data_IF_044320639086
#
_entry.id   IF_044320639086
#
_cell.length_a   1.000
_cell.length_b   1.000
_cell.length_c   1.000
_cell.angle_alpha   90.00
_cell.angle_beta   90.00
_cell.angle_gamma   90.00
#
_symmetry.space_group_name_H-M   'P 1'
#
loop_
_entity.id
_entity.type
_entity.pdbx_description
1 polymer ?
#
# COMPACT_ATOMS: atom_id res chain seq x y z
N UNK A 1 -19.42 -38.53 -19.13
CA UNK A 1 -20.35 -37.57 -17.95
C UNK A 1 -18.76 -36.32 -17.88
N UNK A 2 -19.39 -35.13 -18.40
CA UNK A 2 -18.71 -33.89 -18.94
C UNK A 2 -18.84 -32.75 -16.90
N UNK A 3 -17.47 -32.82 -16.44
CA UNK A 3 -17.61 -32.32 -15.01
C UNK A 3 -17.85 -30.40 -16.02
N UNK A 4 -18.66 -29.57 -15.61
CA UNK A 4 -18.88 -28.67 -16.11
C UNK A 4 -18.87 -27.64 -14.62
N UNK A 5 -17.53 -27.02 -14.67
CA UNK A 5 -16.57 -26.12 -13.57
C UNK A 5 -17.30 -25.06 -14.25
N UNK A 6 -18.79 -24.65 -13.19
CA UNK A 6 -19.23 -23.85 -13.20
C UNK A 6 -18.39 -21.92 -12.38
N UNK A 7 -18.15 -21.40 -13.31
CA UNK A 7 -17.38 -20.38 -12.88
C UNK A 7 -17.48 -19.87 -11.93
N UNK A 8 -17.37 -19.27 -10.60
CA UNK A 8 -17.92 -18.34 -9.91
C UNK A 8 -18.61 -17.47 -9.97
N UNK A 9 -19.68 -17.41 -9.85
CA UNK A 9 -20.64 -15.82 -10.17
C UNK A 9 -19.09 -14.60 -9.05
N UNK A 10 -19.09 -13.99 -9.74
CA UNK A 10 -18.28 -12.51 -9.52
C UNK A 10 -19.27 -11.75 -8.55
N UNK A 11 -20.10 -11.58 -7.38
CA UNK A 11 -20.72 -10.50 -6.28
C UNK A 11 -20.15 -9.46 -6.69
N UNK A 12 -20.45 -8.14 -7.80
CA UNK A 12 -20.07 -7.48 -7.41
C UNK A 12 -20.81 -6.31 -6.52
N UNK A 13 -20.14 -6.18 -5.54
CA UNK A 13 -20.38 -4.76 -4.66
C UNK A 13 -20.41 -3.66 -5.23
N UNK A 14 -21.21 -3.33 -5.26
CA UNK A 14 -20.73 -1.38 -5.55
C UNK A 14 -21.28 -0.70 -4.90
N UNK A 15 -21.02 0.67 -5.12
CA UNK A 15 -21.54 1.97 -4.55
C UNK A 15 -23.11 1.68 -3.66
N UNK A 16 -23.97 1.94 -5.08
CA UNK A 16 -25.10 1.75 -4.83
C UNK A 16 -25.24 0.41 -3.61
N UNK A 17 -25.09 -0.59 -3.75
CA UNK A 17 -25.25 -1.71 -2.77
C UNK A 17 -24.45 -1.03 -1.70
N UNK A 18 -23.70 -0.56 -1.16
CA UNK A 18 -23.05 0.16 -0.15
C UNK A 18 -24.27 1.06 0.88
N UNK A 19 -24.52 1.51 -0.31
CA UNK A 19 -25.49 3.03 0.00
C UNK A 19 -27.30 2.62 0.26
N UNK A 20 -27.27 1.09 -0.07
CA UNK A 20 -28.50 0.16 0.07
C UNK A 20 -28.47 -0.40 1.09
N UNK A 21 -27.71 -0.81 1.57
CA UNK A 21 -27.14 -1.63 2.87
C UNK A 21 -27.23 0.01 4.08
N UNK A 22 -26.99 0.85 4.14
CA UNK A 22 -26.80 2.10 4.95
C UNK A 22 -28.37 2.11 5.09
N UNK A 23 -29.46 2.25 3.96
CA UNK A 23 -30.69 2.75 3.86
C UNK A 23 -31.40 1.61 4.70
N UNK A 24 -31.04 0.58 4.49
CA UNK A 24 -31.32 -0.45 5.48
C UNK A 24 -31.01 -0.36 7.10
N UNK A 25 -30.30 0.72 7.72
CA UNK A 25 -29.28 0.54 8.80
C UNK A 25 -28.59 -0.84 9.26
N UNK A 26 -27.99 -1.06 7.84
CA UNK A 26 -26.38 -2.21 7.84
C UNK A 26 -25.40 -1.54 7.57
N UNK A 27 -24.53 -1.57 8.37
CA UNK A 27 -23.07 -0.70 8.90
C UNK A 27 -22.15 -2.02 7.55
N UNK A 28 -21.77 -1.50 6.39
CA UNK A 28 -20.91 -2.50 5.36
C UNK A 28 -19.80 -2.80 6.42
N UNK A 29 -19.52 -3.54 6.16
CA UNK A 29 -17.80 -4.43 6.79
C UNK A 29 -17.10 -4.20 5.77
N UNK A 30 -15.23 -4.22 6.55
CA UNK A 30 -14.27 -3.82 5.43
C UNK A 30 -14.55 -4.38 4.35
N UNK A 31 -14.28 -5.57 4.00
CA UNK A 31 -14.40 -6.77 2.92
C UNK A 31 -15.51 -6.27 1.84
N UNK A 32 -16.68 -5.99 2.23
CA UNK A 32 -17.99 -4.89 1.13
C UNK A 32 -17.29 -3.92 0.89
N UNK A 33 -16.76 -3.00 2.01
CA UNK A 33 -16.52 -1.65 1.33
C UNK A 33 -15.04 -1.73 0.35
N UNK A 34 -13.96 -2.88 0.64
CA UNK A 34 -12.75 -3.17 -0.36
C UNK A 34 -13.28 -3.81 -1.76
N UNK A 35 -14.64 -4.55 -1.77
CA UNK A 35 -15.20 -4.92 -2.95
C UNK A 35 -15.66 -3.68 -3.77
N UNK A 36 -16.28 -2.58 -3.17
CA UNK A 36 -16.64 -1.72 -3.95
C UNK A 36 -15.92 -0.75 -4.47
N UNK A 37 -14.41 -0.48 -3.47
CA UNK A 37 -13.49 0.02 -3.75
C UNK A 37 -13.04 -0.36 -5.20
N UNK A 38 -12.50 -1.93 -5.02
CA UNK A 38 -12.07 -2.34 -6.26
C UNK A 38 -13.01 -2.30 -7.32
N UNK A 39 -14.63 -2.29 -7.00
CA UNK A 39 -15.13 -1.94 -8.82
C UNK A 39 -15.71 -0.58 -9.38
N UNK A 40 -15.46 0.27 -8.34
CA UNK A 40 -15.66 1.81 -8.81
C UNK A 40 -14.40 1.69 -9.22
N UNK A 41 -13.30 1.90 -8.74
CA UNK A 41 -11.35 2.24 -9.14
C UNK A 41 -11.25 1.76 -10.26
N UNK A 42 -11.64 -0.26 -10.28
CA UNK A 42 -10.79 -0.27 -11.50
C UNK A 42 -11.85 -0.98 -12.50
N UNK A 43 -13.27 -1.49 -12.45
CA UNK A 43 -13.97 -1.95 -13.08
C UNK A 43 -15.04 -0.31 -13.76
N UNK A 44 -15.56 0.43 -12.77
CA UNK A 44 -16.39 1.20 -13.14
C UNK A 44 -15.73 2.73 -14.20
N UNK A 45 -14.55 2.47 -13.20
CA UNK A 45 -13.70 3.91 -13.47
C UNK A 45 -14.12 5.29 -12.96
N UNK A 46 -14.95 5.22 -11.77
CA UNK A 46 -16.11 5.88 -10.91
C UNK A 46 -14.92 5.91 -9.50
N UNK A 47 -14.04 7.40 -10.32
CA UNK A 47 -12.59 7.55 -9.02
C UNK A 47 -13.37 8.53 -7.79
N UNK A 48 -14.40 8.80 -8.44
CA UNK A 48 -14.96 9.76 -7.29
C UNK A 48 -15.80 8.88 -6.06
N UNK A 49 -16.71 7.95 -6.90
CA UNK A 49 -17.24 6.52 -6.11
C UNK A 49 -16.11 6.47 -5.20
N UNK A 50 -14.88 5.79 -5.75
CA UNK A 50 -13.95 5.06 -5.04
C UNK A 50 -13.56 5.47 -4.56
N UNK A 51 -13.31 7.08 -4.24
CA UNK A 51 -12.63 7.84 -3.22
C UNK A 51 -13.53 8.13 -2.09
N UNK A 52 -15.14 7.76 -2.52
CA UNK A 52 -15.79 8.20 -1.11
C UNK A 52 -15.70 6.96 -0.32
N UNK A 53 -16.03 5.73 -0.78
CA UNK A 53 -15.91 4.61 -0.10
C UNK A 53 -14.76 4.52 0.05
N UNK A 54 -13.02 4.61 -0.05
CA UNK A 54 -12.17 4.75 0.72
C UNK A 54 -12.41 5.61 2.38
N UNK A 55 -12.93 6.64 1.69
CA UNK A 55 -13.21 7.98 3.06
C UNK A 55 -13.69 7.09 4.07
N UNK A 56 -14.81 6.37 3.53
CA UNK A 56 -15.62 5.03 4.94
C UNK A 56 -14.90 4.16 5.18
N UNK A 57 -14.29 3.52 4.48
CA UNK A 57 -13.51 2.45 4.55
C UNK A 57 -12.35 3.26 5.88
N UNK A 58 -11.46 4.30 5.52
CA UNK A 58 -10.01 4.49 6.35
C UNK A 58 -11.22 4.81 7.74
N UNK A 59 -12.16 5.70 7.96
CA UNK A 59 -13.10 5.84 9.13
C UNK A 59 -13.33 4.83 9.83
N UNK A 60 -13.43 3.56 9.77
CA UNK A 60 -14.11 2.30 10.04
C UNK A 60 -12.51 1.56 10.50
N UNK A 61 -11.82 1.86 9.88
CA UNK A 61 -10.75 1.03 9.87
C UNK A 61 -9.26 1.59 11.59
N UNK A 62 -9.76 3.41 11.52
CA UNK A 62 -9.23 4.37 12.15
C UNK A 62 -10.17 3.94 13.57
N UNK A 63 -11.29 4.17 12.87
CA UNK A 63 -12.56 3.40 14.78
C UNK A 63 -11.90 2.38 15.22
N UNK A 64 -11.20 1.27 14.57
CA UNK A 64 -10.63 0.23 15.34
C UNK A 64 -9.04 -0.11 15.70
N UNK A 65 -8.71 0.67 15.39
CA UNK A 65 -7.38 0.62 15.92
C UNK A 65 -7.22 2.13 16.84
N UNK A 66 -7.79 3.01 17.22
CA UNK A 66 -7.71 4.00 17.74
C UNK A 66 -8.47 3.58 19.62
N UNK A 67 -9.21 2.32 19.15
CA UNK A 67 -9.80 1.63 20.70
C UNK A 67 -8.64 0.46 20.70
N UNK A 68 -7.90 -0.10 20.46
CA UNK A 68 -6.81 -0.39 20.73
C UNK A 68 -5.47 -0.40 21.28
N UNK A 69 -5.00 1.60 21.16
CA UNK A 69 -4.49 2.30 21.79
C UNK A 69 -5.04 2.61 23.29
N UNK A 70 -6.62 2.80 23.24
CA UNK A 70 -7.39 3.03 24.88
C UNK A 70 -7.13 1.95 25.71
N UNK A 71 -7.81 0.73 24.69
CA UNK A 71 -7.92 -0.69 25.67
C UNK A 71 -6.15 -1.15 26.03
N UNK A 72 -5.46 -0.86 25.84
CA UNK A 72 -4.20 -1.42 26.08
C UNK A 72 -4.19 -0.81 27.28
N UNK A 73 -4.21 0.09 27.79
CA UNK A 73 -3.83 1.60 28.82
C UNK A 73 -4.64 1.08 29.77
N UNK A 74 -5.99 0.58 29.32
CA UNK A 74 -6.88 -0.07 30.16
C UNK A 74 -6.58 -1.00 30.71
N UNK A 75 -5.45 -2.24 29.96
CA UNK A 75 -5.61 -3.76 30.67
C UNK A 75 -4.40 -4.08 31.68
N UNK A 76 -3.57 -2.64 31.24
CA UNK A 76 -2.53 -2.45 32.40
C UNK A 76 -2.81 -2.14 33.78
N UNK A 77 -3.85 -1.59 33.54
CA UNK A 77 -4.41 -0.72 35.01
C UNK A 77 -5.93 -1.68 35.57
N UNK A 78 -6.25 -2.83 34.86
CA UNK A 78 -7.18 -3.61 35.38
C UNK A 78 -6.48 -5.03 35.81
N UNK A 79 -5.10 -5.26 35.55
CA UNK A 79 -4.45 -6.44 35.90
C UNK A 79 -4.09 -5.93 37.52
N UNK A 80 -4.12 -4.79 38.46
CA UNK A 80 -3.78 -4.62 39.46
C UNK A 80 -4.55 -3.71 40.48
N UNK A 81 -6.27 -4.57 39.81
CA UNK A 81 -7.01 -4.31 40.93
C UNK A 81 -8.06 -5.61 40.91
N UNK A 82 -7.76 -6.70 40.50
CA UNK A 82 -8.53 -7.89 40.72
C UNK A 82 -8.00 -8.73 42.10
N UNK A 83 -8.75 -8.29 43.11
CA UNK A 83 -9.18 -8.78 43.90
C UNK A 83 -10.94 -8.49 44.27
N UNK A 84 -11.61 -9.99 44.00
CA UNK A 84 -13.12 -9.67 44.51
C UNK A 84 -14.24 -9.30 43.68
N UNK A 85 -15.20 -10.42 43.79
CA UNK A 85 -16.74 -11.12 43.61
C UNK A 85 -17.10 -11.46 41.94
N UNK A 86 -16.84 -12.42 42.15
CA UNK A 86 -18.47 -13.55 41.23
C UNK A 86 -18.84 -12.97 40.18
N UNK A 87 -18.67 -12.96 39.13
CA UNK A 87 -19.59 -13.51 37.68
C UNK A 87 -17.98 -12.81 36.96
N UNK A 88 -16.94 -14.01 36.80
CA UNK A 88 -15.80 -13.12 35.88
C UNK A 88 -16.44 -13.94 34.82
N UNK A 89 -17.21 -13.17 33.86
CA UNK A 89 -17.36 -13.64 32.84
C UNK A 89 -15.66 -13.79 31.98
N UNK A 90 -15.12 -14.84 30.82
CA UNK A 90 -14.04 -15.78 30.74
C UNK A 90 -13.80 -14.35 29.72
N UNK A 91 -12.58 -14.12 29.35
CA UNK A 91 -12.06 -13.18 28.42
C UNK A 91 -12.97 -13.55 26.83
N UNK A 92 -12.99 -15.13 26.99
CA UNK A 92 -13.29 -15.07 25.72
C UNK A 92 -14.93 -15.03 25.77
N UNK A 93 -15.29 -14.77 26.81
CA UNK A 93 -17.32 -14.69 26.68
C UNK A 93 -17.23 -12.89 26.89
N UNK A 94 -16.18 -12.45 27.27
CA UNK A 94 -16.27 -11.01 26.66
C UNK A 94 -16.12 -10.50 25.96
N UNK A 95 -14.77 -11.32 25.06
CA UNK A 95 -14.98 -11.38 23.75
C UNK A 95 -15.88 -11.64 22.61
N UNK A 96 -16.79 -12.78 22.73
CA UNK A 96 -17.93 -13.02 21.93
C UNK A 96 -19.17 -12.32 22.22
N UNK A 97 -19.46 -11.51 23.12
CA UNK A 97 -19.95 -10.48 23.47
C UNK A 97 -19.61 -8.86 22.82
N UNK A 98 -18.53 -8.80 22.40
CA UNK A 98 -18.20 -7.68 22.55
C UNK A 98 -18.56 -7.46 20.65
N UNK A 99 -19.15 -6.36 20.34
CA UNK A 99 -19.38 -6.28 18.80
C UNK A 99 -18.74 -6.27 18.05
N UNK A 100 -19.09 -6.62 16.74
CA UNK A 100 -17.17 -6.91 15.63
C UNK A 100 -16.73 -5.87 15.13
N UNK A 101 -17.44 -4.43 15.47
CA UNK A 101 -16.91 -3.34 15.38
C UNK A 101 -15.78 -2.73 16.34
N UNK A 102 -15.86 -3.73 17.67
CA UNK A 102 -14.89 -3.35 18.65
C UNK A 102 -13.95 -4.63 18.96
N UNK A 103 -13.67 -5.05 17.82
CA UNK A 103 -12.48 -6.29 18.01
C UNK A 103 -11.42 -5.50 17.11
N UNK A 104 -10.11 -6.11 17.79
CA UNK A 104 -8.69 -5.51 16.64
C UNK A 104 -9.27 -6.37 14.99
N UNK A 105 -8.62 -5.75 14.37
CA UNK A 105 -8.26 -6.14 12.77
C UNK A 105 -7.75 -7.55 12.87
N UNK A 106 -8.65 -8.34 12.13
CA UNK A 106 -8.14 -9.92 12.05
C UNK A 106 -7.07 -9.71 10.88
N UNK A 107 -6.38 -10.83 10.69
CA UNK A 107 -5.30 -11.16 10.10
C UNK A 107 -5.97 -10.70 8.45
N UNK A 108 -7.21 -10.95 8.47
CA UNK A 108 -7.84 -11.12 7.03
C UNK A 108 -7.83 -9.71 6.62
N UNK A 109 -8.71 -9.60 7.71
CA UNK A 109 -8.70 -8.04 7.63
C UNK A 109 -7.95 -6.76 7.21
N UNK A 110 -6.93 -7.13 7.87
CA UNK A 110 -5.93 -6.40 7.56
C UNK A 110 -5.05 -6.53 5.87
N UNK A 111 -5.32 -7.66 5.64
CA UNK A 111 -5.08 -7.73 4.34
C UNK A 111 -6.49 -7.15 3.42
N UNK A 112 -7.10 -7.29 3.80
CA UNK A 112 -8.22 -6.56 2.75
C UNK A 112 -7.85 -4.61 3.24
N UNK A 113 -7.39 -4.43 3.60
CA UNK A 113 -7.10 -2.81 3.69
C UNK A 113 -5.61 -3.02 3.46
N UNK A 114 -4.79 -3.31 3.36
CA UNK A 114 -3.65 -3.36 2.52
C UNK A 114 -3.88 -3.55 0.80
N UNK A 115 -4.64 -4.27 0.73
CA UNK A 115 -5.49 -4.52 -1.01
C UNK A 115 -6.09 -3.24 -1.51
N UNK A 116 -6.94 -2.24 -0.29
CA UNK A 116 -7.66 -1.17 -0.46
C UNK A 116 -6.43 0.17 -1.39
N UNK A 117 -5.12 0.00 -0.61
CA UNK A 117 -4.34 0.70 -0.84
C UNK A 117 -3.63 0.56 -1.58
N UNK A 118 -3.33 -0.90 -2.26
CA UNK A 118 -3.23 -1.02 -3.37
C UNK A 118 -4.09 -0.99 -4.73
N UNK A 119 -5.02 -0.88 -4.37
CA UNK A 119 -6.05 -0.56 -5.39
C UNK A 119 -6.25 1.02 -5.69
N UNK A 120 -6.28 1.64 -4.31
CA UNK A 120 -6.18 3.03 -4.56
C UNK A 120 -5.17 4.02 -5.36
N UNK A 121 -3.72 3.08 -5.43
CA UNK A 121 -2.46 3.43 -5.76
C UNK A 121 -2.73 3.10 -7.28
N UNK A 122 -3.04 2.18 -7.72
CA UNK A 122 -2.79 1.14 -9.27
C UNK A 122 -3.80 1.64 -9.92
N UNK A 123 -5.30 2.18 -9.44
CA UNK A 123 -6.23 2.84 -10.56
C UNK A 123 -6.14 4.46 -10.43
N UNK A 124 -5.04 5.00 -9.38
CA UNK A 124 -5.85 6.54 -9.54
C UNK A 124 -5.43 6.80 -10.89
N UNK A 125 -6.57 8.11 -11.91
CA UNK A 125 -6.82 8.62 -12.51
C UNK A 125 -5.17 9.35 -12.61
N UNK A 126 -4.47 10.21 -11.89
CA UNK A 126 -3.10 11.04 -11.93
C UNK A 126 -2.16 10.17 -10.89
N UNK A 127 -1.13 10.47 -11.14
CA UNK A 127 0.24 10.38 -10.31
C UNK A 127 -0.25 11.02 -9.08
N UNK A 128 -0.75 12.57 -9.06
CA UNK A 128 -0.54 13.02 -7.95
C UNK A 128 -2.03 12.32 -6.77
N UNK A 129 -2.87 11.77 -6.85
CA UNK A 129 -3.98 11.08 -6.56
C UNK A 129 -3.12 9.62 -6.33
N UNK A 130 -2.31 8.97 -6.83
CA UNK A 130 -1.72 7.99 -6.45
C UNK A 130 -0.42 8.24 -5.08
N UNK A 131 0.08 9.43 -5.45
CA UNK A 131 1.22 9.96 -4.61
C UNK A 131 0.28 9.97 -3.01
N UNK A 132 -0.67 10.59 -3.30
CA UNK A 132 -1.59 10.66 -2.07
C UNK A 132 -2.03 9.88 -1.13
N UNK A 133 -2.37 8.58 -2.20
CA UNK A 133 -2.20 7.82 -1.03
C UNK A 133 -1.51 7.10 -1.09
N UNK A 134 -0.18 6.23 -0.93
CA UNK A 134 0.80 5.74 -0.83
C UNK A 134 1.72 6.80 0.53
N UNK A 135 1.42 8.27 0.43
CA UNK A 135 2.05 8.68 1.27
C UNK A 135 0.83 8.86 2.58
N UNK A 136 -0.16 8.41 1.98
CA UNK A 136 -1.27 8.14 3.43
C UNK A 136 -0.96 7.17 4.16
N UNK A 137 -0.61 5.89 3.28
CA UNK A 137 -0.50 4.57 4.26
C UNK A 137 1.00 4.40 4.86
N UNK A 138 2.23 5.35 4.15
CA UNK A 138 3.31 5.64 4.78
C UNK A 138 3.36 6.47 6.31
N UNK A 139 2.41 7.97 6.18
CA UNK A 139 2.50 8.81 7.29
C UNK A 139 1.54 7.78 8.64
N UNK A 140 0.35 7.44 8.15
CA UNK A 140 -0.62 6.90 9.26
C UNK A 140 -0.64 5.91 9.68
N UNK A 141 -0.16 5.57 9.06
CA UNK A 141 0.17 3.36 9.70
C UNK A 141 1.21 2.84 9.81
N UNK A 142 2.53 3.64 9.98
CA UNK A 142 3.83 3.08 10.13
C UNK A 142 4.01 2.10 11.42
N UNK A 143 3.25 2.63 12.51
CA UNK A 143 3.13 2.20 13.73
C UNK A 143 2.07 1.46 13.96
N UNK A 144 1.18 0.86 12.50
CA UNK A 144 -0.11 0.11 12.96
C UNK A 144 0.06 -1.30 12.19
N UNK A 145 -0.41 -2.80 12.53
CA UNK A 145 -0.60 -4.02 11.73
C UNK A 145 -0.55 -4.05 9.87
N UNK A 146 -1.21 -2.22 9.87
CA UNK A 146 -1.30 -2.14 8.46
C UNK A 146 0.21 -2.56 7.46
N UNK A 147 0.97 -1.40 8.18
CA UNK A 147 2.23 -1.08 7.53
C UNK A 147 3.09 -2.66 7.35
N UNK A 148 3.66 -3.03 6.22
CA UNK A 148 3.78 -4.44 5.85
C UNK A 148 4.95 -3.21 4.50
N UNK A 149 6.03 -4.55 4.70
CA UNK A 149 6.74 -4.11 3.68
C UNK A 149 6.28 -4.35 2.15
N UNK A 150 6.25 -5.75 2.32
CA UNK A 150 5.35 -6.24 0.68
C UNK A 150 4.11 -5.54 0.19
N UNK A 151 3.15 -4.83 1.19
CA UNK A 151 2.38 -3.68 0.75
C UNK A 151 2.73 -2.67 0.23
N UNK A 152 3.73 -2.12 1.08
CA UNK A 152 4.53 -0.36 0.59
C UNK A 152 5.32 -0.88 -0.46
N UNK A 153 5.76 -2.49 -0.89
CA UNK A 153 6.71 -1.98 -1.81
C UNK A 153 5.46 -2.51 -3.46
N UNK A 154 4.36 -3.05 -3.39
CA UNK A 154 3.47 -3.37 -4.14
C UNK A 154 2.74 -2.11 -4.37
N UNK A 155 2.76 -1.34 -3.48
CA UNK A 155 2.26 0.70 -3.52
C UNK A 155 3.08 1.44 -4.38
N UNK A 156 4.25 0.75 -4.34
CA UNK A 156 5.44 2.05 -4.94
C UNK A 156 5.87 1.13 -6.18
N UNK A 157 5.68 -0.01 -6.76
CA UNK A 157 5.60 -0.58 -7.71
C UNK A 157 4.78 -0.17 -8.64
N UNK A 158 3.30 -0.07 -8.08
CA UNK A 158 2.11 0.45 -8.89
C UNK A 158 1.97 1.75 -9.27
N UNK A 159 3.32 2.93 -8.31
CA UNK A 159 3.43 4.44 -8.35
C UNK A 159 4.41 4.65 -10.13
N UNK A 160 5.45 3.63 -9.88
CA UNK A 160 6.59 3.51 -10.35
C UNK A 160 5.51 3.40 -12.08
N UNK A 161 4.79 2.64 -11.70
CA UNK A 161 4.00 2.19 -12.89
C UNK A 161 3.03 3.23 -14.37
N UNK A 162 2.61 4.01 -12.74
CA UNK A 162 2.03 5.33 -13.31
C UNK A 162 2.71 6.26 -13.73
N UNK A 163 3.78 6.69 -13.04
CA UNK A 163 4.66 7.26 -13.97
C UNK A 163 5.67 7.06 -15.46
N UNK A 164 5.96 5.76 -15.26
CA UNK A 164 6.21 5.33 -16.34
C UNK A 164 5.50 5.32 -17.69
N UNK A 165 4.54 5.63 -17.42
CA UNK A 165 3.03 5.64 -18.82
C UNK A 165 2.41 7.18 -18.48
N UNK A 166 3.20 7.97 -18.54
CA UNK A 166 2.58 9.36 -18.01
C UNK A 166 3.59 9.60 -19.02
N UNK A 167 4.75 9.52 -19.52
CA UNK A 167 5.56 10.11 -20.44
C UNK A 167 6.53 11.64 -20.47
N UNK A 168 5.99 12.07 -19.20
CA UNK A 168 6.38 13.09 -19.02
C UNK A 168 7.91 13.68 -18.14
N UNK A 169 8.63 14.07 -18.89
CA UNK A 169 10.32 14.09 -18.84
C UNK A 169 10.38 14.37 -16.85
N UNK A 170 10.00 15.28 -16.21
CA UNK A 170 9.77 15.58 -15.09
C UNK A 170 9.39 14.62 -13.94
N UNK A 171 8.49 13.80 -14.39
CA UNK A 171 7.96 12.31 -13.71
C UNK A 171 9.17 11.42 -14.07
N UNK A 172 9.67 11.42 -15.31
CA UNK A 172 10.56 10.37 -15.52
C UNK A 172 11.66 9.89 -14.20
N UNK A 173 11.99 11.35 -14.28
CA UNK A 173 13.38 11.43 -13.18
C UNK A 173 13.54 11.01 -11.77
N UNK A 174 11.49 10.99 -11.53
CA UNK A 174 11.02 10.57 -10.06
C UNK A 174 11.02 9.37 -10.20
N UNK A 175 10.83 9.24 -11.53
CA UNK A 175 10.20 7.66 -11.75
C UNK A 175 11.74 6.77 -11.15
N UNK A 176 12.50 7.35 -12.18
CA UNK A 176 14.25 6.49 -11.71
C UNK A 176 14.52 6.61 -10.00
N UNK A 177 14.03 7.53 -9.22
CA UNK A 177 14.83 7.52 -7.64
C UNK A 177 13.57 6.13 -6.95
N UNK A 178 12.43 6.42 -7.43
CA UNK A 178 11.45 5.55 -7.10
C UNK A 178 12.51 4.01 -7.17
N UNK A 179 12.28 3.83 -8.46
CA UNK A 179 12.99 2.32 -9.14
C UNK A 179 14.31 2.24 -8.02
N UNK A 180 15.14 3.64 -7.38
CA UNK A 180 16.66 3.00 -6.81
C UNK A 180 15.69 2.73 -5.38
N UNK A 181 14.42 3.48 -5.08
CA UNK A 181 14.18 3.18 -3.56
C UNK A 181 13.75 1.66 -3.75
N UNK A 182 12.67 1.08 -4.63
CA UNK A 182 12.21 0.03 -4.49
C UNK A 182 13.51 -0.69 -4.59
N UNK A 183 14.77 -0.74 -5.28
CA UNK A 183 15.63 -1.91 -5.38
C UNK A 183 16.39 -1.57 -4.03
N UNK A 184 16.35 -0.83 -3.39
CA UNK A 184 17.32 -0.82 -1.73
C UNK A 184 16.21 -1.37 -1.00
N UNK A 185 15.06 -1.39 -1.19
CA UNK A 185 14.13 -2.31 -0.48
C UNK A 185 13.89 -4.01 -0.41
N UNK A 186 14.81 -4.26 -0.83
CA UNK A 186 15.49 -5.59 -1.09
C UNK A 186 14.19 -6.70 -1.65
N UNK A 187 13.68 -5.68 -2.92
CA UNK A 187 12.74 -6.78 -3.34
C UNK A 187 12.71 -8.50 -3.38
N UNK A 188 11.38 -9.04 -3.57
CA UNK A 188 11.93 -10.92 -3.46
C UNK A 188 12.07 -10.83 -5.43
N UNK A 189 11.79 -12.13 -5.83
CA UNK A 189 12.55 -12.26 -7.14
C UNK A 189 11.36 -12.11 -8.53
N UNK A 190 10.09 -12.31 -7.52
CA UNK A 190 8.96 -12.07 -8.75
C UNK A 190 8.51 -10.44 -8.84
N UNK A 191 8.74 -9.73 -7.51
CA UNK A 191 8.60 -8.52 -7.25
C UNK A 191 9.26 -7.45 -8.04
N UNK A 192 10.65 -7.88 -8.16
CA UNK A 192 11.77 -7.53 -8.58
C UNK A 192 11.39 -7.61 -10.67
N UNK A 193 10.31 -9.20 -11.24
CA UNK A 193 10.50 -8.73 -12.42
C UNK A 193 9.25 -7.87 -12.54
N UNK A 194 8.56 -7.51 -11.98
CA UNK A 194 7.48 -6.93 -11.99
C UNK A 194 8.14 -5.37 -12.07
N UNK A 195 9.07 -5.04 -11.58
CA UNK A 195 9.72 -3.77 -11.50
C UNK A 195 10.42 -3.31 -12.57
N UNK A 196 11.39 -4.83 -12.72
CA UNK A 196 11.93 -4.49 -14.22
C UNK A 196 10.96 -4.39 -15.50
N UNK A 197 9.72 -5.00 -15.51
CA UNK A 197 8.85 -4.89 -16.91
C UNK A 197 7.85 -3.85 -16.60
N UNK A 198 7.64 -2.72 -15.47
CA UNK A 198 6.91 -1.48 -15.41
C UNK A 198 7.55 -0.14 -15.55
N UNK A 199 9.31 -0.64 -15.52
CA UNK A 199 10.03 0.46 -15.29
C UNK A 199 10.86 0.25 -16.29
N UNK A 200 10.52 -0.41 -17.49
CA UNK A 200 11.05 -0.51 -19.20
C UNK A 200 11.60 0.76 -19.68
N UNK A 201 10.04 1.85 -19.61
CA UNK A 201 9.91 2.68 -20.66
C UNK A 201 10.77 3.98 -19.48
N UNK A 202 11.47 4.07 -18.50
CA UNK A 202 12.44 4.49 -17.24
C UNK A 202 13.62 4.42 -17.83
N UNK A 203 13.98 3.06 -18.42
CA UNK A 203 15.44 2.22 -18.49
C UNK A 203 15.67 3.20 -19.89
N UNK A 204 14.56 2.57 -20.85
CA UNK A 204 15.01 3.52 -22.25
C UNK A 204 14.97 4.61 -22.36
N UNK A 205 14.62 5.59 -21.45
CA UNK A 205 14.45 7.00 -21.38
C UNK A 205 15.85 7.31 -20.80
N UNK A 206 16.58 6.77 -19.83
CA UNK A 206 18.18 7.03 -19.47
C UNK A 206 19.09 5.99 -19.91
N UNK A 207 18.71 5.04 -21.34
CA UNK A 207 19.97 3.88 -21.46
C UNK A 207 20.32 3.14 -20.31
N UNK A 208 19.62 2.81 -19.20
CA UNK A 208 19.70 1.48 -18.14
C UNK A 208 19.18 0.70 -18.30
N UNK A 209 19.62 -0.35 -17.78
CA UNK A 209 19.01 -1.85 -17.51
C UNK A 209 18.87 -2.20 -16.10
N UNK A 210 18.37 -2.96 -16.13
CA UNK A 210 18.47 -3.68 -14.52
C UNK A 210 19.23 -5.10 -14.52
N UNK A 211 20.16 -5.20 -13.79
CA UNK A 211 20.76 -6.01 -13.43
C UNK A 211 20.29 -6.52 -11.85
N UNK A 212 19.17 -7.56 -12.40
CA UNK A 212 18.85 -8.79 -11.85
C UNK A 212 19.24 -9.83 -10.30
N UNK A 213 20.70 -10.19 -11.40
CA UNK A 213 22.18 -10.69 -9.69
C UNK A 213 22.19 -9.73 -9.07
N UNK A 214 22.41 -8.61 -9.03
CA UNK A 214 22.42 -7.60 -8.02
C UNK A 214 21.58 -6.48 -7.41
N UNK A 215 20.49 -6.85 -8.15
CA UNK A 215 19.33 -5.84 -7.96
C UNK A 215 20.04 -4.29 -8.08
N UNK A 216 20.51 -4.30 -9.11
CA UNK A 216 21.31 -2.65 -9.85
C UNK A 216 21.15 -2.30 -10.72
N UNK A 217 21.00 -1.30 -10.70
CA UNK A 217 21.00 -0.17 -12.57
C UNK A 217 22.44 -0.20 -12.91
N UNK A 218 22.38 -0.47 -14.32
CA UNK A 218 24.01 -0.69 -15.22
C UNK A 218 23.31 0.47 -16.52
N UNK A 219 24.38 1.10 -16.75
CA UNK A 219 24.01 1.38 -18.27
C UNK A 219 23.73 0.30 -19.38
N UNK A 220 22.83 0.41 -20.13
CA UNK A 220 23.12 -0.47 -20.78
C UNK A 220 24.25 -0.16 -22.40
N UNK A 221 24.89 -1.53 -22.47
CA UNK A 221 25.89 -1.69 -23.33
C UNK A 221 25.74 -1.75 -24.61
N UNK A 222 25.02 -0.18 -25.32
CA UNK A 222 24.49 -0.47 -26.64
C UNK A 222 25.17 0.75 -27.59
N UNK A 223 26.30 0.13 -28.50
CA UNK A 223 27.09 0.73 -29.26
C UNK A 223 26.31 1.72 -30.40
N UNK A 224 26.95 2.86 -30.48
CA UNK A 224 26.07 3.69 -31.29
C UNK A 224 24.72 4.91 -31.13
N UNK A 225 25.16 5.73 -29.93
CA UNK A 225 24.87 7.28 -30.37
C UNK A 225 24.83 8.03 -29.19
N UNK A 226 25.54 9.24 -29.11
CA UNK A 226 25.52 10.42 -28.26
C UNK A 226 24.29 11.03 -27.95
N UNK A 227 24.14 10.94 -26.51
CA UNK A 227 24.31 12.14 -25.68
C UNK A 227 24.71 11.74 -24.35
N UNK A 228 25.81 12.83 -23.61
CA UNK A 228 26.55 12.70 -22.40
C UNK A 228 25.29 13.52 -21.47
N UNK A 229 24.70 12.89 -21.44
CA UNK A 229 24.45 13.67 -19.59
C UNK A 229 25.37 11.98 -18.54
N UNK A 230 25.66 13.18 -18.01
CA UNK A 230 26.84 13.03 -16.67
C UNK A 230 26.02 12.02 -15.51
N UNK A 231 25.44 10.87 -15.56
CA UNK A 231 24.68 10.01 -14.60
C UNK A 231 25.48 10.52 -13.29
N UNK A 232 27.06 10.38 -13.36
CA UNK A 232 27.54 9.85 -12.24
C UNK A 232 26.74 11.28 -11.13
N UNK A 233 26.96 11.93 -11.20
CA UNK A 233 25.96 13.25 -10.01
C UNK A 233 24.71 12.70 -9.68
N UNK A 234 24.25 11.91 -9.87
CA UNK A 234 22.97 11.37 -9.66
C UNK A 234 23.05 10.13 -8.75
N UNK A 235 24.54 9.70 -8.96
CA UNK A 235 24.63 7.82 -8.62
C UNK A 235 25.89 8.21 -7.45
N UNK A 236 25.70 9.42 -6.25
CA UNK A 236 26.16 9.69 -5.40
C UNK A 236 25.88 8.31 -4.41
N UNK A 237 26.94 7.21 -4.79
CA UNK A 237 27.06 6.22 -3.89
C UNK A 237 28.60 6.05 -3.08
N UNK A 238 28.15 6.80 -1.58
CA UNK A 238 29.37 7.06 -0.98
C UNK A 238 29.57 5.78 -0.16
N UNK A 239 30.64 4.97 -0.75
CA UNK A 239 31.02 4.07 -0.34
C UNK A 239 31.50 3.95 1.20
N UNK A 240 30.71 3.93 2.25
CA UNK A 240 30.28 3.81 3.49
C UNK A 240 31.37 2.55 3.36
N UNK A 241 32.46 2.25 4.53
CA UNK A 241 32.95 0.81 4.90
C UNK A 241 32.00 0.13 6.11
N UNK A 242 32.12 -0.91 5.70
CA UNK A 242 31.00 -2.03 6.07
C UNK A 242 31.27 -1.84 8.19
N UNK A 243 30.08 -1.64 8.70
CA UNK A 243 29.75 -2.02 9.93
C UNK A 243 28.28 -2.17 10.14
N UNK A 244 27.76 -3.47 9.75
CA UNK A 244 26.24 -3.98 10.17
C UNK A 244 26.39 -4.69 11.31
N UNK A 245 26.20 -2.81 12.01
CA UNK A 245 24.78 -3.11 13.08
C UNK A 245 23.27 -2.49 12.40
N UNK A 246 22.35 -3.79 12.28
CA UNK A 246 21.31 -3.14 11.55
C UNK A 246 20.40 -2.60 12.54
N UNK A 247 20.48 -1.42 12.20
CA UNK A 247 18.80 -0.20 12.24
C UNK A 247 18.46 0.04 10.25
N UNK A 248 16.92 -1.09 10.44
CA UNK A 248 16.46 -1.39 9.53
C UNK A 248 15.35 -0.23 9.44
N UNK A 249 15.23 0.50 9.47
CA UNK A 249 14.30 1.87 9.65
C UNK A 249 14.75 2.66 9.63
N UNK A 250 15.42 3.07 8.54
CA UNK A 250 15.41 4.47 7.94
C UNK A 250 14.67 5.04 6.62
N UNK A 251 13.56 4.77 6.73
CA UNK A 251 12.61 4.95 5.90
C UNK A 251 12.68 6.66 5.96
N UNK A 252 13.48 7.36 5.84
CA UNK A 252 13.34 8.64 4.96
C UNK A 252 12.41 9.04 4.26
N UNK A 253 11.07 8.77 4.07
CA UNK A 253 10.38 9.40 2.84
C UNK A 253 11.30 10.36 1.92
N UNK A 254 11.44 10.63 1.18
CA UNK A 254 12.82 11.46 0.59
C UNK A 254 11.50 12.56 0.45
N UNK A 255 12.06 13.82 1.66
CA UNK A 255 10.92 14.97 1.43
C UNK A 255 10.67 15.65 0.59
N UNK A 256 11.59 15.07 -1.17
CA UNK A 256 11.43 15.54 -2.44
C UNK A 256 9.97 14.69 -3.02
N UNK A 257 9.03 13.61 -2.14
CA UNK A 257 8.28 12.91 -3.00
C UNK A 257 7.03 14.05 -2.57
N UNK A 258 7.19 14.65 -0.96
CA UNK A 258 5.70 15.37 -0.89
C UNK A 258 5.85 17.18 -1.62
N UNK A 259 6.28 17.76 -1.88
CA UNK A 259 6.37 19.07 -2.55
C UNK A 259 6.01 18.71 -4.40
N UNK A 260 7.18 18.42 -4.74
CA UNK A 260 6.94 18.97 -6.38
C UNK A 260 6.09 17.65 -6.83
N UNK A 261 5.18 15.90 -6.31
CA UNK A 261 4.62 16.04 -7.32
C UNK A 261 3.10 16.13 -6.39
N UNK A 262 3.29 17.06 -5.82
CA UNK A 262 1.86 17.71 -5.24
C UNK A 262 1.07 19.40 -5.38
N UNK A 263 2.14 19.51 -6.47
CA UNK A 263 1.99 21.01 -7.26
C UNK A 263 1.02 20.37 -8.49
#
# INVERSE_FOLDING_TARGET
MSRQHTKPSICFCTKYTIETMRSFGQEPTLTELTQAIMNEAKYSGDWSAATTLFQDFDKLVWKRLARLGNDIMNLENMEKTRDETNNKLTLTQLWLETPVALRPLSKTEIKYVRQAYQIMVRYSPTIKDATKYYLHLLTNHLDTPIFDDECVSHCLISLIFLISKSNDIGFMEKGLELVQIALNRNLHDKQLEVLADVSKEIFAHYGLQLNKIHSSLEKSVSCNQITAYDVSSLIGCKKGKKNRKHDNRSLRIPELISADLME
#
